data_IF_778026134648
#
_entry.id   IF_778026134648
#
_cell.length_a   1.000
_cell.length_b   1.000
_cell.length_c   1.000
_cell.angle_alpha   90.00
_cell.angle_beta   90.00
_cell.angle_gamma   90.00
#
_symmetry.space_group_name_H-M   'P 1'
#
loop_
_entity.id
_entity.type
_entity.pdbx_description
1 polymer ?
#
# COMPACT_ATOMS: atom_id res chain seq x y z
N UNK A 1 19.19 0.67 -61.39
CA UNK A 1 20.16 1.67 -61.29
C UNK A 1 20.93 1.87 -60.35
N UNK A 2 22.01 1.88 -59.76
CA UNK A 2 22.89 2.23 -60.65
C UNK A 2 23.03 3.87 -60.51
N UNK A 3 24.14 4.12 -59.88
CA UNK A 3 25.19 3.83 -58.75
C UNK A 3 25.99 5.14 -58.41
N UNK A 4 27.09 4.93 -57.65
CA UNK A 4 28.42 3.64 -56.77
C UNK A 4 28.92 4.50 -55.91
N UNK A 5 29.37 3.57 -55.32
CA UNK A 5 30.31 3.32 -53.91
C UNK A 5 31.64 3.93 -53.92
N UNK A 6 32.02 4.33 -52.55
CA UNK A 6 33.68 4.15 -52.47
C UNK A 6 34.20 3.59 -51.37
N UNK A 7 35.60 3.19 -51.14
CA UNK A 7 35.98 2.05 -50.32
C UNK A 7 37.59 2.94 -50.08
N UNK A 8 38.20 2.17 -48.87
CA UNK A 8 39.38 1.99 -48.52
C UNK A 8 39.92 2.14 -47.16
N UNK A 9 40.85 1.23 -46.13
CA UNK A 9 40.72 -0.30 -46.26
C UNK A 9 42.21 0.01 -45.30
N UNK A 10 42.24 -1.44 -44.51
CA UNK A 10 43.15 -1.84 -43.30
C UNK A 10 44.55 -2.15 -44.02
N UNK A 11 46.11 -2.46 -43.50
CA UNK A 11 45.56 -3.19 -41.82
C UNK A 11 47.09 -2.87 -41.34
N UNK A 12 46.93 -3.69 -39.79
CA UNK A 12 47.74 -5.10 -39.40
C UNK A 12 48.98 -5.00 -38.66
N UNK A 13 49.32 -5.14 -37.65
CA UNK A 13 50.26 -6.14 -36.79
C UNK A 13 50.38 -5.86 -35.18
N UNK A 14 50.40 -6.96 -34.30
CA UNK A 14 51.02 -8.21 -34.24
C UNK A 14 52.32 -8.32 -33.85
N UNK A 15 52.78 -9.03 -32.75
CA UNK A 15 51.99 -10.11 -31.64
C UNK A 15 53.58 -10.29 -31.04
N UNK A 16 52.55 -11.26 -29.83
CA UNK A 16 53.85 -12.00 -28.89
C UNK A 16 53.84 -11.65 -27.39
N UNK A 17 53.91 -12.34 -26.43
CA UNK A 17 54.57 -13.93 -26.45
C UNK A 17 55.53 -14.14 -25.18
N UNK A 18 54.91 -15.41 -24.66
CA UNK A 18 55.72 -16.10 -23.31
C UNK A 18 55.00 -16.12 -22.24
N UNK A 19 55.10 -17.21 -21.38
CA UNK A 19 55.72 -18.18 -20.89
C UNK A 19 56.92 -17.91 -19.73
N UNK A 20 57.21 -18.08 -18.83
CA UNK A 20 56.45 -19.89 -17.91
C UNK A 20 57.42 -20.29 -16.23
N UNK A 21 56.86 -20.50 -15.51
CA UNK A 21 57.70 -21.09 -14.20
C UNK A 21 58.24 -20.07 -13.99
N UNK A 22 58.81 -20.54 -12.18
CA UNK A 22 58.27 -21.86 -11.19
C UNK A 22 58.51 -21.79 -9.80
N UNK A 23 59.02 -22.90 -9.26
CA UNK A 23 59.34 -22.85 -7.97
C UNK A 23 60.51 -22.22 -7.75
N UNK A 24 60.94 -21.98 -5.88
CA UNK A 24 60.82 -22.69 -4.46
C UNK A 24 60.65 -21.80 -3.70
N UNK A 25 60.42 -22.39 -2.09
CA UNK A 25 60.49 -22.10 -1.06
C UNK A 25 61.21 -21.24 -0.73
N UNK A 26 62.25 -20.95 0.52
CA UNK A 26 62.55 -20.96 1.77
C UNK A 26 62.54 -20.79 3.04
N UNK A 27 62.80 -21.15 3.90
CA UNK A 27 62.41 -20.81 5.60
C UNK A 27 62.87 -19.71 5.82
N UNK A 28 61.98 -19.26 7.29
CA UNK A 28 62.15 -18.64 8.72
C UNK A 28 61.49 -19.03 9.41
N UNK A 29 61.56 -19.67 11.02
CA UNK A 29 61.00 -20.28 11.26
C UNK A 29 60.70 -19.18 13.06
N UNK A 30 59.68 -19.20 13.75
CA UNK A 30 59.31 -19.12 15.25
C UNK A 30 59.40 -17.66 14.99
N UNK A 31 59.40 -16.84 16.24
CA UNK A 31 58.14 -17.54 17.55
C UNK A 31 57.12 -16.31 17.83
N UNK A 32 55.93 -16.78 18.14
CA UNK A 32 54.87 -16.54 19.15
C UNK A 32 54.53 -15.26 19.99
N UNK A 33 53.39 -14.14 20.12
CA UNK A 33 52.87 -13.79 21.06
C UNK A 33 52.33 -12.26 20.92
N UNK A 34 51.37 -12.11 21.75
CA UNK A 34 50.74 -10.97 21.79
C UNK A 34 49.54 -10.59 21.17
N UNK A 35 48.38 -10.55 21.81
CA UNK A 35 46.74 -9.96 21.65
C UNK A 35 46.60 -8.98 22.17
N UNK A 36 46.45 -7.52 21.29
CA UNK A 36 45.71 -6.74 21.54
C UNK A 36 44.49 -6.00 21.53
N UNK A 37 43.40 -5.43 22.30
CA UNK A 37 42.49 -5.82 21.58
C UNK A 37 42.25 -3.91 21.08
N UNK A 38 41.64 -3.88 19.83
CA UNK A 38 41.20 -2.17 19.02
C UNK A 38 39.97 -1.96 19.87
N UNK A 39 40.01 -0.98 21.49
CA UNK A 39 39.11 -0.42 21.73
C UNK A 39 38.82 0.88 20.79
N UNK A 40 37.65 0.77 19.62
CA UNK A 40 37.43 2.22 19.03
C UNK A 40 36.36 2.85 19.79
N UNK A 41 36.84 3.93 20.24
CA UNK A 41 35.86 4.69 20.59
C UNK A 41 34.73 5.14 19.98
N UNK A 42 33.36 5.22 20.70
CA UNK A 42 32.17 5.17 20.54
C UNK A 42 31.74 7.16 20.23
N UNK A 43 31.10 7.67 19.22
CA UNK A 43 31.10 9.12 18.95
C UNK A 43 29.43 9.51 19.85
N UNK A 44 29.40 9.69 20.59
CA UNK A 44 28.03 9.69 21.33
C UNK A 44 26.72 10.44 20.42
N UNK A 45 27.37 10.99 19.34
CA UNK A 45 26.00 11.75 18.64
C UNK A 45 25.12 10.91 17.46
N UNK A 46 25.22 9.63 17.54
CA UNK A 46 25.67 8.91 16.41
C UNK A 46 23.98 7.19 17.28
N UNK A 47 22.83 8.20 17.26
CA UNK A 47 22.22 7.70 18.70
C UNK A 47 20.89 7.50 18.33
N UNK A 48 20.51 8.23 16.92
CA UNK A 48 18.82 8.03 16.44
C UNK A 48 18.55 6.58 16.14
N UNK A 49 18.80 5.52 16.52
CA UNK A 49 18.24 3.49 16.39
C UNK A 49 16.91 4.27 16.36
N UNK A 50 16.55 4.57 14.47
CA UNK A 50 14.72 4.15 14.45
C UNK A 50 14.87 2.74 13.90
N UNK A 51 13.57 1.93 15.21
CA UNK A 51 13.14 0.84 14.74
C UNK A 51 12.83 0.78 13.35
N UNK A 52 13.10 -0.39 12.72
CA UNK A 52 12.41 -0.29 11.56
C UNK A 52 10.81 -0.98 11.62
N UNK A 53 10.09 -1.18 12.70
CA UNK A 53 8.93 -1.68 12.92
C UNK A 53 7.71 -0.79 13.52
N UNK A 54 8.68 0.36 14.29
CA UNK A 54 7.53 1.79 14.40
C UNK A 54 7.01 2.57 13.47
N UNK A 55 5.33 2.57 13.54
CA UNK A 55 4.91 4.21 12.69
C UNK A 55 5.49 5.50 12.52
N UNK A 56 5.90 5.76 11.84
CA UNK A 56 6.03 7.37 11.31
C UNK A 56 5.01 8.22 12.36
N UNK A 57 5.68 9.18 13.18
CA UNK A 57 4.97 10.61 13.14
C UNK A 57 4.81 11.22 12.98
N UNK A 58 3.71 11.64 12.71
CA UNK A 58 3.58 13.82 12.45
C UNK A 58 2.69 14.54 13.13
N UNK A 59 2.84 15.28 13.97
CA UNK A 59 2.79 16.58 14.22
C UNK A 59 0.78 16.90 13.68
N UNK A 60 1.11 17.32 12.11
CA UNK A 60 0.34 17.94 11.50
C UNK A 60 0.26 17.34 9.91
N UNK A 61 -0.62 17.78 9.49
CA UNK A 61 -0.46 18.18 8.05
C UNK A 61 1.06 18.11 7.30
N UNK A 62 1.21 19.04 7.69
CA UNK A 62 2.21 19.96 6.91
C UNK A 62 3.79 18.65 6.97
N UNK A 63 3.53 18.15 7.79
CA UNK A 63 4.76 17.33 7.83
C UNK A 63 4.85 16.05 7.48
N UNK A 64 3.31 15.52 7.21
CA UNK A 64 3.29 14.44 6.44
C UNK A 64 3.23 14.91 4.64
N UNK A 65 3.18 16.19 4.44
CA UNK A 65 3.15 16.53 3.22
C UNK A 65 4.54 17.21 2.71
N UNK A 66 5.43 17.01 3.53
CA UNK A 66 6.58 17.21 3.82
C UNK A 66 7.76 15.83 3.54
N UNK A 67 6.81 14.95 4.25
CA UNK A 67 7.45 13.63 4.10
C UNK A 67 6.64 12.84 2.48
N UNK A 68 5.89 12.92 2.42
CA UNK A 68 5.40 12.60 0.83
C UNK A 68 5.86 13.51 -0.29
N UNK A 69 6.28 14.49 -0.09
CA UNK A 69 7.34 15.41 -1.27
C UNK A 69 8.54 14.50 -1.62
N UNK A 70 9.18 13.88 -0.32
CA UNK A 70 10.77 13.27 -0.69
C UNK A 70 10.41 12.06 -0.82
N UNK A 71 9.30 11.16 -0.38
CA UNK A 71 9.51 9.86 -0.55
C UNK A 71 8.55 8.98 -0.83
N UNK A 72 6.83 9.91 -1.82
CA UNK A 72 5.86 9.01 -2.11
C UNK A 72 6.54 8.04 -3.29
N UNK A 73 7.73 8.56 -4.69
CA UNK A 73 7.67 7.83 -5.48
C UNK A 73 9.15 6.75 -4.89
N UNK A 74 9.49 6.76 -4.37
CA UNK A 74 10.22 5.52 -3.69
C UNK A 74 10.00 4.36 -2.46
N UNK A 75 9.16 4.99 -1.98
CA UNK A 75 8.38 4.07 -0.90
C UNK A 75 7.18 3.47 -1.39
N UNK A 76 7.26 1.75 -0.96
CA UNK A 76 5.86 1.54 -0.80
C UNK A 76 4.89 1.78 -0.12
N UNK A 77 4.97 2.73 0.84
CA UNK A 77 4.19 2.92 1.73
C UNK A 77 4.61 2.34 3.25
N UNK A 78 3.87 3.33 4.36
CA UNK A 78 4.72 3.12 5.78
C UNK A 78 3.79 2.91 6.35
N UNK A 79 3.92 2.37 7.71
CA UNK A 79 3.00 3.04 8.68
C UNK A 79 2.83 4.06 9.55
N UNK A 80 2.08 4.75 9.88
CA UNK A 80 1.88 5.74 10.62
C UNK A 80 0.98 6.33 11.48
N UNK A 81 1.00 7.12 12.51
CA UNK A 81 0.52 7.08 13.42
C UNK A 81 -0.75 8.09 13.67
N UNK A 82 -1.78 7.94 13.73
CA UNK A 82 -3.19 8.66 13.12
C UNK A 82 -3.81 8.97 14.67
N UNK A 83 -3.83 10.26 15.26
CA UNK A 83 -5.05 10.44 16.30
C UNK A 83 -5.95 10.54 16.23
N UNK A 84 -7.03 10.42 17.35
CA UNK A 84 -8.04 10.32 17.30
C UNK A 84 -8.48 12.06 17.48
N UNK A 85 -10.06 12.05 17.60
CA UNK A 85 -10.81 13.75 17.38
C UNK A 85 -10.46 14.48 18.97
N UNK A 86 -10.24 13.35 19.82
CA UNK A 86 -10.16 13.27 21.38
C UNK A 86 -8.90 13.48 21.93
N UNK A 87 -7.52 12.97 21.02
CA UNK A 87 -6.22 13.66 21.68
C UNK A 87 -5.65 14.71 21.19
N UNK A 88 -5.18 15.45 22.79
CA UNK A 88 -4.43 16.83 22.39
C UNK A 88 -4.18 17.28 21.06
N UNK A 89 -2.66 16.21 20.36
CA UNK A 89 -2.36 16.60 19.36
C UNK A 89 -2.24 15.74 18.50
N UNK A 90 -1.89 16.19 17.21
CA UNK A 90 -1.25 14.63 16.34
C UNK A 90 -2.20 14.89 14.75
N UNK A 91 -1.73 14.28 14.08
CA UNK A 91 -2.17 14.46 12.06
C UNK A 91 -3.41 13.41 12.58
N UNK A 92 -4.26 14.23 12.01
CA UNK A 92 -5.87 13.52 11.67
C UNK A 92 -6.10 12.85 10.15
N UNK A 93 -7.12 11.79 10.08
CA UNK A 93 -7.54 11.22 9.17
C UNK A 93 -7.54 11.97 7.67
N UNK A 94 -8.45 12.63 8.26
CA UNK A 94 -8.87 13.91 7.26
C UNK A 94 -7.45 14.63 6.68
N UNK A 95 -6.90 14.83 6.80
CA UNK A 95 -5.95 15.92 7.03
C UNK A 95 -4.81 14.75 6.25
N UNK A 96 -4.32 13.67 6.82
CA UNK A 96 -3.78 12.71 6.09
C UNK A 96 -3.91 12.11 4.70
N UNK A 97 -5.85 11.97 4.32
CA UNK A 97 -6.36 11.43 3.16
C UNK A 97 -6.21 12.49 2.74
N UNK A 98 -6.28 13.96 2.76
CA UNK A 98 -6.19 14.81 1.97
C UNK A 98 -4.63 15.14 1.16
N UNK A 99 -4.05 15.17 1.83
CA UNK A 99 -2.72 15.08 1.72
C UNK A 99 -2.19 13.76 0.73
N UNK A 100 -2.40 12.99 0.91
CA UNK A 100 -2.02 11.13 0.67
C UNK A 100 -3.01 11.54 -1.00
N UNK A 101 -3.88 11.99 -1.24
CA UNK A 101 -4.60 11.88 -2.61
C UNK A 101 -3.67 12.82 -3.23
N UNK A 102 -3.24 14.04 -2.65
CA UNK A 102 -2.15 14.91 -3.32
C UNK A 102 -0.75 14.31 -4.11
N UNK A 103 -0.05 13.45 -3.74
CA UNK A 103 0.39 12.56 -4.07
C UNK A 103 0.18 11.24 -4.68
N UNK A 104 -0.91 11.45 -4.72
CA UNK A 104 -1.70 9.89 -5.60
C UNK A 104 -1.78 8.21 -4.44
N UNK A 105 -1.79 8.79 -3.06
CA UNK A 105 -1.68 7.67 -2.27
C UNK A 105 -3.01 7.29 -1.77
N UNK A 106 -3.00 6.40 -0.86
CA UNK A 106 -4.02 6.08 0.04
C UNK A 106 -4.20 5.57 1.49
N UNK A 107 -4.81 5.59 2.51
CA UNK A 107 -5.31 4.56 3.30
C UNK A 107 -5.19 3.14 2.81
N UNK A 108 -4.86 2.39 3.87
CA UNK A 108 -4.91 0.99 4.02
C UNK A 108 -5.31 0.32 5.33
N UNK A 109 -4.76 -0.81 6.27
CA UNK A 109 -4.83 -1.28 7.08
C UNK A 109 -4.93 -0.48 8.34
N UNK A 110 -5.42 -0.82 9.58
CA UNK A 110 -5.33 0.34 10.74
C UNK A 110 -5.51 -1.04 11.64
N UNK A 111 -4.77 -0.65 13.00
CA UNK A 111 -4.09 -1.32 13.98
C UNK A 111 -4.32 -0.38 14.99
N UNK A 112 -5.29 -0.78 16.19
CA UNK A 112 -5.15 -0.42 17.34
C UNK A 112 -3.86 -0.15 17.91
N UNK A 113 -3.61 0.84 18.74
CA UNK A 113 -2.27 1.54 20.05
C UNK A 113 -2.99 1.78 21.20
N UNK A 114 -3.67 2.20 21.16
CA UNK A 114 -3.71 2.68 22.77
C UNK A 114 -5.60 3.92 22.61
N UNK A 115 -5.79 4.06 23.45
CA UNK A 115 -7.09 5.29 23.73
C UNK A 115 -6.62 7.04 22.66
N UNK A 116 -5.88 7.21 22.54
CA UNK A 116 -5.27 8.49 21.88
C UNK A 116 -5.19 8.33 20.50
N UNK A 117 -4.56 7.04 20.05
CA UNK A 117 -3.53 6.98 18.46
C UNK A 117 -4.09 5.71 18.22
N UNK A 118 -4.02 5.59 16.76
CA UNK A 118 -3.74 4.09 16.16
C UNK A 118 -2.80 4.37 15.41
N UNK A 119 -2.14 3.04 14.49
CA UNK A 119 -1.50 3.34 13.65
C UNK A 119 -2.42 2.44 12.09
N UNK A 120 -2.04 3.29 11.02
CA UNK A 120 -2.51 3.33 9.55
C UNK A 120 -1.68 2.83 8.43
N UNK A 121 -1.69 1.86 7.97
CA UNK A 121 -0.76 1.72 6.79
C UNK A 121 -1.13 2.49 5.31
N UNK A 122 -0.32 3.61 4.83
CA UNK A 122 -0.28 4.74 3.58
C UNK A 122 0.35 3.65 2.25
N UNK A 123 -0.20 3.86 1.21
CA UNK A 123 0.41 3.20 -0.06
C UNK A 123 0.71 4.06 -0.90
N UNK A 124 0.96 4.49 -2.07
CA UNK A 124 1.00 4.67 -3.47
C UNK A 124 -0.53 3.57 -3.95
N UNK A 125 -0.99 4.49 -4.91
CA UNK A 125 -2.36 3.95 -5.05
C UNK A 125 -2.24 2.79 -6.62
N UNK A 126 -2.18 1.23 -6.37
CA UNK A 126 -2.42 0.68 -7.72
C UNK A 126 -2.72 0.87 -8.64
N UNK A 127 -2.16 1.40 -9.81
CA UNK A 127 -2.84 1.39 -11.27
C UNK A 127 -4.10 0.54 -11.68
N UNK A 128 -5.09 1.52 -12.15
CA UNK A 128 -6.24 0.91 -11.93
C UNK A 128 -7.27 0.43 -10.82
N UNK A 129 -7.00 0.88 -9.46
CA UNK A 129 -7.57 0.82 -8.43
C UNK A 129 -9.13 1.96 -8.50
N UNK A 130 -9.77 1.47 -7.91
CA UNK A 130 -11.51 1.77 -7.51
C UNK A 130 -11.17 2.95 -6.93
N UNK A 131 -11.74 4.23 -7.15
CA UNK A 131 -12.08 5.50 -6.30
C UNK A 131 -13.43 5.71 -5.92
N UNK A 132 -13.22 6.07 -5.14
CA UNK A 132 -14.71 6.47 -4.00
C UNK A 132 -15.34 7.63 -4.17
N UNK A 133 -16.49 7.86 -4.46
CA UNK A 133 -16.69 9.31 -4.72
C UNK A 133 -16.58 10.06 -3.70
N UNK A 134 -16.25 10.03 -2.72
CA UNK A 134 -16.27 11.12 -1.56
C UNK A 134 -14.66 11.45 -1.73
N UNK A 135 -13.50 10.21 -2.25
CA UNK A 135 -12.32 11.01 -2.77
C UNK A 135 -12.28 11.40 -4.51
N UNK A 136 -13.24 11.25 -5.05
CA UNK A 136 -13.33 11.85 -6.28
C UNK A 136 -13.90 13.23 -6.13
N UNK A 137 -14.39 13.99 -5.10
CA UNK A 137 -14.72 15.01 -4.40
C UNK A 137 -13.59 16.06 -3.94
N UNK A 138 -12.63 15.04 -2.94
CA UNK A 138 -11.84 15.67 -2.11
C UNK A 138 -11.21 15.71 -3.13
N UNK A 139 -10.52 14.84 -4.46
CA UNK A 139 -9.68 15.66 -5.42
C UNK A 139 -10.12 16.68 -6.42
N UNK A 140 -11.56 16.46 -6.70
CA UNK A 140 -12.03 17.91 -7.70
C UNK A 140 -12.12 19.63 -6.29
N UNK A 141 -12.16 19.26 -5.25
CA UNK A 141 -11.46 19.96 -4.47
C UNK A 141 -9.98 20.37 -4.12
N UNK A 142 -9.27 19.39 -3.69
CA UNK A 142 -7.67 19.83 -3.55
C UNK A 142 -7.15 20.24 -5.06
N UNK A 143 -7.86 19.63 -6.65
CA UNK A 143 -7.12 20.54 -8.02
C UNK A 143 -7.73 21.84 -7.92
N UNK A 144 -9.06 22.49 -7.48
CA UNK A 144 -9.37 23.54 -7.32
C UNK A 144 -8.71 24.33 -6.52
N UNK A 145 -8.26 23.89 -5.04
CA UNK A 145 -6.84 24.52 -4.46
C UNK A 145 -5.75 24.46 -4.41
N UNK A 146 -5.40 24.29 -5.68
CA UNK A 146 -3.99 24.01 -6.33
C UNK A 146 -3.05 23.28 -5.65
N UNK A 147 -3.66 22.44 -4.77
CA UNK A 147 -2.57 21.30 -3.84
C UNK A 147 -2.46 19.81 -4.53
N UNK A 148 -2.83 19.55 -5.44
CA UNK A 148 -2.51 18.09 -5.69
C UNK A 148 -1.47 18.40 -7.12
N UNK A 149 -0.72 17.27 -7.00
CA UNK A 149 0.93 17.18 -7.23
C UNK A 149 0.43 16.45 -8.77
N UNK A 150 1.90 16.16 -9.82
CA UNK A 150 1.70 15.60 -10.83
C UNK A 150 1.33 13.97 -10.44
N UNK A 151 1.85 13.47 -9.35
CA UNK A 151 1.68 12.21 -9.43
C UNK A 151 0.46 11.81 -8.30
N UNK A 152 -0.24 13.02 -7.88
CA UNK A 152 -1.90 12.77 -7.88
C UNK A 152 -2.59 12.89 -9.12
N UNK A 153 -2.42 13.70 -10.01
CA UNK A 153 -2.54 13.60 -11.32
C UNK A 153 -2.48 12.75 -11.97
N UNK A 154 -1.62 11.99 -11.94
CA UNK A 154 -1.23 11.10 -12.70
C UNK A 154 -2.18 9.93 -11.85
N UNK A 155 -2.15 9.71 -10.75
CA UNK A 155 -3.06 8.85 -10.39
C UNK A 155 -4.69 8.65 -11.08
N UNK A 156 -5.08 9.88 -10.78
CA UNK A 156 -6.28 10.11 -10.98
C UNK A 156 -6.45 9.79 -12.66
N UNK A 157 -5.35 10.27 -13.39
CA UNK A 157 -5.57 10.28 -14.70
C UNK A 157 -5.49 8.30 -15.08
N UNK A 158 -4.66 7.80 -14.55
CA UNK A 158 -4.43 6.21 -14.80
C UNK A 158 -5.95 5.83 -14.25
N UNK A 159 -6.34 6.10 -13.50
CA UNK A 159 -7.59 5.53 -12.64
C UNK A 159 -9.16 5.99 -13.50
N UNK A 160 -9.08 6.92 -14.25
CA UNK A 160 -10.17 7.71 -15.52
C UNK A 160 -9.83 6.95 -16.51
N UNK A 161 -8.75 6.07 -17.26
CA UNK A 161 -8.78 5.60 -18.24
C UNK A 161 -9.05 3.88 -17.83
N UNK A 162 -9.48 3.45 -16.66
CA UNK A 162 -9.92 2.33 -16.09
C UNK A 162 -11.47 2.31 -16.53
N UNK A 163 -12.15 0.93 -16.87
CA UNK A 163 -13.43 1.03 -16.42
C UNK A 163 -13.91 0.89 -15.33
N UNK A 164 -13.09 0.22 -14.25
CA UNK A 164 -13.59 1.00 -12.80
C UNK A 164 -13.70 2.33 -12.14
N UNK A 165 -13.56 3.44 -13.07
CA UNK A 165 -14.12 4.83 -12.54
C UNK A 165 -15.07 5.22 -12.68
N UNK A 166 -16.03 4.44 -14.04
CA UNK A 166 -16.94 4.80 -14.19
C UNK A 166 -17.79 2.90 -13.49
N UNK A 167 -17.58 2.46 -13.23
CA UNK A 167 -18.21 1.30 -12.48
C UNK A 167 -17.81 1.71 -11.07
N UNK A 168 -17.34 2.63 -10.62
CA UNK A 168 -17.45 3.23 -8.85
C UNK A 168 -18.48 3.93 -8.75
N UNK A 169 -19.64 3.31 -8.69
CA UNK A 169 -20.88 3.73 -8.29
C UNK A 169 -21.39 4.70 -9.12
N UNK A 170 -22.31 4.36 -10.40
CA UNK A 170 -23.47 5.04 -10.76
C UNK A 170 -24.87 3.77 -10.47
N UNK A 171 -24.87 4.07 -8.97
CA UNK A 171 -25.86 3.35 -8.69
C UNK A 171 -26.97 4.23 -7.47
N UNK A 172 -27.60 4.60 -7.67
CA UNK A 172 -28.57 4.73 -6.61
C UNK A 172 -29.57 3.76 -6.15
N UNK A 173 -29.67 2.75 -7.39
CA UNK A 173 -30.11 1.83 -6.95
C UNK A 173 -29.54 0.64 -5.59
N UNK A 174 -30.18 0.31 -5.25
CA UNK A 174 -29.39 -1.20 -4.04
C UNK A 174 -29.02 -2.10 -4.71
N UNK A 175 -27.62 -3.10 -4.53
CA UNK A 175 -27.25 -4.20 -5.43
C UNK A 175 -28.45 -5.03 -4.84
N UNK A 176 -28.27 -5.60 -5.73
CA UNK A 176 -29.49 -7.04 -5.92
C UNK A 176 -29.09 -8.00 -4.77
N UNK A 177 -29.88 -8.33 -4.05
CA UNK A 177 -29.60 -10.07 -3.43
C UNK A 177 -29.54 -10.88 -3.64
N UNK A 178 -28.14 -11.72 -4.14
CA UNK A 178 -27.93 -12.98 -4.70
C UNK A 178 -28.96 -14.14 -4.35
N UNK A 179 -29.53 -15.20 -5.52
CA UNK A 179 -30.29 -16.06 -5.30
C UNK A 179 -29.74 -16.87 -3.90
N UNK A 180 -28.44 -17.12 -4.21
CA UNK A 180 -27.27 -18.19 -3.54
C UNK A 180 -27.20 -17.73 -1.88
N UNK A 181 -26.66 -16.50 -1.96
CA UNK A 181 -27.00 -15.78 -0.42
C UNK A 181 -27.99 -16.27 0.40
N UNK A 182 -29.35 -15.64 -0.74
CA UNK A 182 -30.50 -15.54 -0.07
C UNK A 182 -31.40 -17.12 0.13
N UNK A 183 -30.65 -17.84 -0.53
CA UNK A 183 -30.90 -19.48 -0.39
C UNK A 183 -30.02 -19.24 0.91
N UNK A 184 -28.83 -19.43 1.46
CA UNK A 184 -27.75 -19.68 2.29
C UNK A 184 -28.19 -18.62 3.66
N UNK A 185 -28.89 -17.76 3.48
CA UNK A 185 -29.38 -16.97 4.66
C UNK A 185 -30.84 -17.76 5.54
N UNK A 186 -31.92 -18.04 4.21
CA UNK A 186 -33.09 -18.76 4.52
C UNK A 186 -33.11 -20.29 4.99
N UNK A 187 -31.72 -20.81 5.16
CA UNK A 187 -31.55 -22.01 5.82
C UNK A 187 -31.15 -21.79 7.43
N UNK A 188 -31.30 -20.48 7.67
CA UNK A 188 -31.67 -20.05 9.17
C UNK A 188 -32.13 -18.64 9.46
N UNK A 189 -33.41 -19.57 9.98
CA UNK A 189 -34.78 -18.25 10.37
C UNK A 189 -33.71 -16.89 11.10
N UNK A 190 -32.72 -17.96 12.18
CA UNK A 190 -32.10 -16.48 12.58
C UNK A 190 -31.66 -15.11 11.96
N UNK A 191 -30.43 -16.05 11.04
CA UNK A 191 -29.81 -15.22 10.13
C UNK A 191 -30.57 -14.26 9.34
N UNK A 192 -31.36 -14.80 8.29
CA UNK A 192 -32.50 -13.98 7.76
C UNK A 192 -33.40 -13.13 8.72
N UNK A 193 -34.02 -12.98 9.52
CA UNK A 193 -34.43 -12.48 10.56
C UNK A 193 -33.48 -11.17 10.63
N UNK A 194 -31.97 -11.30 11.42
CA UNK A 194 -31.21 -10.46 11.72
C UNK A 194 -30.85 -9.70 10.28
N UNK A 195 -30.79 -10.36 9.06
CA UNK A 195 -30.14 -9.66 8.43
C UNK A 195 -30.78 -9.21 7.46
N UNK A 196 -32.57 -8.97 7.87
CA UNK A 196 -33.22 -8.41 7.24
C UNK A 196 -33.96 -6.97 8.43
N UNK A 197 -33.42 -7.03 9.42
CA UNK A 197 -33.29 -5.94 10.61
C UNK A 197 -32.09 -5.07 10.55
N UNK A 198 -31.39 -5.44 10.05
CA UNK A 198 -29.90 -4.54 9.62
C UNK A 198 -30.41 -3.09 8.21
N UNK A 199 -29.72 -2.20 8.96
CA UNK A 199 -29.96 -1.01 8.39
C UNK A 199 -29.51 -1.28 6.46
N UNK A 200 -29.82 -0.93 5.31
CA UNK A 200 -29.85 -0.94 4.06
C UNK A 200 -28.36 -0.84 3.75
N UNK A 201 -27.37 0.32 4.46
CA UNK A 201 -25.90 0.06 4.17
C UNK A 201 -25.01 -1.34 4.52
N UNK A 202 -26.01 -1.78 5.65
CA UNK A 202 -24.99 -2.88 6.22
C UNK A 202 -25.43 -4.44 5.29
N UNK A 203 -26.85 -3.64 5.04
CA UNK A 203 -27.07 -5.09 3.74
C UNK A 203 -26.52 -4.93 2.64
N UNK A 204 -26.19 -3.73 2.01
CA UNK A 204 -25.68 -3.34 0.52
C UNK A 204 -24.37 -3.83 1.11
N UNK A 205 -23.58 -3.59 1.84
CA UNK A 205 -22.22 -4.18 2.15
C UNK A 205 -22.03 -5.48 2.24
N UNK A 206 -22.62 -6.44 2.76
CA UNK A 206 -22.39 -7.79 2.64
C UNK A 206 -22.99 -8.20 1.04
N UNK A 207 -24.01 -7.82 0.67
CA UNK A 207 -24.35 -8.19 -0.96
C UNK A 207 -23.19 -7.64 -1.57
N UNK A 208 -23.03 -6.71 -1.64
CA UNK A 208 -21.70 -6.00 -2.05
C UNK A 208 -20.19 -7.40 -2.60
N UNK A 209 -19.96 -7.30 -0.88
CA UNK A 209 -18.94 -8.34 -0.67
C UNK A 209 -19.15 -9.64 -1.31
N UNK A 210 -20.28 -10.14 -1.33
CA UNK A 210 -20.55 -11.35 -2.09
C UNK A 210 -20.57 -11.34 -3.42
N UNK A 211 -21.22 -10.11 -3.72
CA UNK A 211 -21.41 -9.93 -5.27
C UNK A 211 -19.74 -9.92 -6.07
N UNK A 212 -18.99 -9.10 -5.40
CA UNK A 212 -17.55 -8.71 -5.90
C UNK A 212 -16.72 -10.36 -5.86
N UNK A 213 -17.01 -11.76 -5.42
CA UNK A 213 -16.40 -12.68 -5.81
C UNK A 213 -16.68 -13.30 -6.63
N UNK A 214 -15.74 -13.09 -7.54
CA UNK A 214 -15.72 -13.76 -9.32
C UNK A 214 -15.23 -15.06 -9.02
N UNK A 215 -14.02 -15.63 -8.32
CA UNK A 215 -14.19 -16.69 -7.55
C UNK A 215 -15.00 -17.90 -7.18
N UNK A 216 -15.56 -19.13 -7.37
CA UNK A 216 -15.96 -19.71 -6.58
C UNK A 216 -16.50 -20.09 -5.27
N UNK A 217 -14.69 -20.36 -4.85
CA UNK A 217 -14.14 -20.50 -3.40
C UNK A 217 -14.36 -19.84 -2.68
N UNK A 218 -13.69 -18.32 -2.91
CA UNK A 218 -14.03 -17.13 -2.45
C UNK A 218 -15.83 -16.98 -2.18
N UNK A 219 -16.43 -16.92 -3.11
CA UNK A 219 -18.10 -16.63 -2.94
C UNK A 219 -18.59 -17.67 -2.51
N UNK A 220 -18.08 -19.29 -2.08
CA UNK A 220 -18.61 -19.85 -0.43
C UNK A 220 -18.37 -19.46 0.10
N UNK A 221 -16.74 -19.36 0.36
CA UNK A 221 -16.45 -18.19 1.97
C UNK A 221 -16.92 -17.33 2.58
N UNK A 222 -17.52 -16.37 1.68
CA UNK A 222 -17.95 -15.03 1.89
C UNK A 222 -19.12 -15.35 2.62
N UNK A 223 -19.99 -15.91 1.30
CA UNK A 223 -21.60 -16.15 1.66
C UNK A 223 -22.01 -17.20 3.31
N UNK A 224 -20.77 -17.98 3.50
CA UNK A 224 -20.69 -18.76 4.56
C UNK A 224 -20.20 -17.74 6.06
N UNK A 225 -19.63 -16.91 6.15
CA UNK A 225 -19.22 -15.75 6.73
C UNK A 225 -20.05 -14.84 6.90
N UNK A 226 -20.91 -14.45 6.29
CA UNK A 226 -22.17 -13.64 5.88
C UNK A 226 -23.34 -14.21 6.96
N UNK A 227 -23.31 -16.07 6.62
CA UNK A 227 -24.44 -16.23 7.81
C UNK A 227 -23.80 -16.98 8.88
N UNK A 228 -22.98 -16.48 8.83
CA UNK A 228 -22.06 -16.96 10.92
C UNK A 228 -22.41 -15.23 11.55
N UNK A 229 -22.14 -14.18 10.45
CA UNK A 229 -22.45 -13.10 11.22
C UNK A 229 -23.69 -12.55 11.55
N UNK A 230 -24.34 -12.64 10.30
CA UNK A 230 -25.63 -12.25 10.84
C UNK A 230 -26.57 -13.76 11.85
N UNK A 231 -26.42 -14.68 11.70
CA UNK A 231 -26.88 -15.59 12.69
C UNK A 231 -26.65 -14.72 13.92
N UNK A 232 -25.34 -14.11 14.57
CA UNK A 232 -24.61 -13.18 15.56
C UNK A 232 -24.96 -12.14 15.80
N UNK A 233 -26.12 -11.74 15.20
CA UNK A 233 -26.26 -10.50 14.74
C UNK A 233 -24.81 -9.10 14.59
N UNK A 234 -23.95 -9.47 13.95
CA UNK A 234 -22.72 -8.72 13.84
C UNK A 234 -23.08 -8.11 12.09
N UNK A 235 -23.12 -6.76 12.16
CA UNK A 235 -23.10 -5.74 11.12
C UNK A 235 -21.56 -6.36 10.61
N UNK A 236 -21.54 -5.58 9.14
CA UNK A 236 -20.21 -5.73 8.77
C UNK A 236 -18.93 -4.87 9.63
N UNK A 237 -17.79 -5.03 9.52
CA UNK A 237 -16.71 -4.59 10.33
C UNK A 237 -15.71 -4.15 9.49
N UNK A 238 -14.82 -3.11 9.74
CA UNK A 238 -13.46 -2.31 9.16
C UNK A 238 -13.11 -3.72 9.02
N UNK A 239 -12.52 -4.32 10.07
CA UNK A 239 -11.40 -5.21 10.33
C UNK A 239 -12.10 -6.65 9.92
N UNK A 240 -13.61 -7.00 10.22
CA UNK A 240 -14.05 -8.30 9.75
C UNK A 240 -13.67 -9.05 8.71
N UNK A 241 -14.15 -8.03 7.19
CA UNK A 241 -14.10 -8.47 6.34
C UNK A 241 -13.16 -9.56 5.37
N UNK A 242 -11.83 -9.82 6.30
CA UNK A 242 -10.74 -10.33 6.12
C UNK A 242 -10.58 -11.81 7.03
N UNK A 243 -11.12 -11.82 7.91
CA UNK A 243 -11.44 -13.23 8.53
C UNK A 243 -12.90 -13.89 7.72
#
# INVERSE_FOLDING_TARGET
MVTRAHSESHPLRSAGGGQQNGSTNDEVRMTNQARIPNSRVQDPESSLHVDPTEPLDFRNAAEWRRWLRRNHAKSQGEWVYMYKKAAKSGLRYQEALDEALCFGWIDGQIHAVDEEKYRQRWTPRRKGSIWSLVNRQKVKRLTAEGRMTDAGLAAVRAAKRSSKWQSAYTSRTAPQLPTDLRRALKVSPEAWGNFNKFAPTYRNMYIGWVADARQPETRRRRISAVVRRARAGRKPGISSLYE
#
